data_IF_600814337002
#
_entry.id   IF_600814337002
#
_cell.length_a   1.000
_cell.length_b   1.000
_cell.length_c   1.000
_cell.angle_alpha   90.00
_cell.angle_beta   90.00
_cell.angle_gamma   90.00
#
_symmetry.space_group_name_H-M   'P 1'
#
loop_
_entity.id
_entity.type
_entity.pdbx_description
1 polymer ?
#
# COMPACT_ATOMS: atom_id res chain seq x y z
N UNK A 1 5.85 8.73 4.79
CA UNK A 1 5.02 9.23 6.02
C UNK A 1 4.48 10.19 5.40
N UNK A 2 5.10 11.00 4.60
CA UNK A 2 4.44 12.43 3.59
C UNK A 2 3.02 11.91 2.57
N UNK A 3 3.44 10.61 2.17
CA UNK A 3 2.65 9.69 1.13
C UNK A 3 1.82 9.31 1.52
N UNK A 4 1.43 9.00 2.44
CA UNK A 4 0.57 8.50 3.63
C UNK A 4 -0.25 9.31 4.17
N UNK A 5 0.03 10.41 4.56
CA UNK A 5 -0.98 11.38 4.72
C UNK A 5 -1.86 11.93 3.30
N UNK A 6 -0.88 12.21 2.89
CA UNK A 6 -1.76 12.86 1.16
C UNK A 6 -2.72 11.91 1.06
N UNK A 7 -2.49 10.47 1.08
CA UNK A 7 -3.85 9.83 0.32
C UNK A 7 -4.58 9.76 1.33
N UNK A 8 -4.46 9.84 2.98
CA UNK A 8 -5.55 9.61 3.75
C UNK A 8 -6.67 10.85 3.76
N UNK A 9 -5.61 12.25 3.49
CA UNK A 9 -6.88 13.57 2.88
C UNK A 9 -7.66 13.37 1.72
N UNK A 10 -6.78 12.78 0.70
CA UNK A 10 -7.28 12.32 -0.71
C UNK A 10 -8.21 11.87 -0.34
N UNK A 11 -8.40 10.69 0.61
CA UNK A 11 -9.36 9.66 0.89
C UNK A 11 -10.97 10.09 1.51
N UNK A 12 -10.61 10.77 2.72
CA UNK A 12 -11.24 12.04 2.99
C UNK A 12 -11.77 12.70 2.12
N UNK A 13 -11.25 13.52 1.61
CA UNK A 13 -11.91 14.37 0.33
C UNK A 13 -12.88 13.57 -0.75
N UNK A 14 -12.07 12.26 -1.23
CA UNK A 14 -13.12 11.35 -1.83
C UNK A 14 -14.60 10.94 -1.67
N UNK A 15 -14.53 10.91 0.16
CA UNK A 15 -16.08 10.11 0.65
C UNK A 15 -16.77 11.72 0.70
N UNK A 16 -16.06 12.68 1.17
CA UNK A 16 -16.65 13.75 1.35
C UNK A 16 -17.61 14.24 0.23
N UNK A 17 -16.74 14.63 -0.89
CA UNK A 17 -17.67 14.41 -2.62
C UNK A 17 -18.95 13.75 -2.66
N UNK A 18 -18.54 12.41 -2.27
CA UNK A 18 -19.38 11.14 -2.84
C UNK A 18 -20.67 11.15 -1.97
N UNK A 19 -20.39 11.69 -0.74
CA UNK A 19 -21.65 11.48 0.19
C UNK A 19 -22.24 12.79 0.14
N UNK A 20 -22.11 13.73 -0.46
CA UNK A 20 -22.72 15.14 -1.21
C UNK A 20 -23.50 15.13 -2.13
N UNK A 21 -23.01 13.81 -2.93
CA UNK A 21 -23.98 12.95 -3.75
C UNK A 21 -24.36 11.92 -3.39
N UNK A 22 -25.11 12.02 -2.02
CA UNK A 22 -25.88 11.00 -1.72
C UNK A 22 -25.57 9.29 -1.98
N UNK A 23 -24.04 9.40 -1.99
CA UNK A 23 -23.47 7.67 -1.81
C UNK A 23 -23.30 7.32 -0.76
N UNK A 24 -23.60 6.11 -0.14
CA UNK A 24 -23.46 5.98 0.99
C UNK A 24 -22.35 4.91 1.20
N UNK A 25 -21.60 4.71 2.43
CA UNK A 25 -20.46 3.28 2.73
C UNK A 25 -21.33 2.24 3.00
N UNK A 26 -20.66 0.56 2.32
CA UNK A 26 -21.52 -0.25 2.30
C UNK A 26 -20.31 -1.30 2.54
N UNK A 27 -20.79 -1.59 3.74
CA UNK A 27 -20.08 -3.29 4.31
C UNK A 27 -19.08 -3.86 3.85
N UNK A 28 -20.19 -4.43 2.37
CA UNK A 28 -20.13 -5.47 1.66
C UNK A 28 -18.42 -5.12 0.68
N UNK A 29 -19.28 -3.68 0.57
CA UNK A 29 -17.56 -3.15 -0.96
C UNK A 29 -16.38 -2.96 -0.02
N UNK A 30 -16.56 -2.51 1.62
CA UNK A 30 -15.21 -2.54 2.00
C UNK A 30 -14.47 -3.84 2.42
N UNK A 31 -15.32 -4.95 2.93
CA UNK A 31 -14.73 -6.04 3.05
C UNK A 31 -13.99 -7.07 1.96
N UNK A 32 -14.84 -6.77 0.85
CA UNK A 32 -14.33 -7.51 -0.07
C UNK A 32 -13.23 -6.56 -1.02
N UNK A 33 -13.26 -5.16 -0.85
CA UNK A 33 -11.88 -4.34 -0.81
C UNK A 33 -11.17 -4.44 -0.19
N UNK A 34 -10.92 -4.88 1.25
CA UNK A 34 -9.88 -5.67 1.80
C UNK A 34 -9.40 -6.77 2.04
N UNK A 35 -10.44 -7.86 1.52
CA UNK A 35 -10.03 -9.30 1.33
C UNK A 35 -9.18 -9.02 0.02
N UNK A 36 -9.14 -8.22 -0.90
CA UNK A 36 -8.53 -8.46 -2.16
C UNK A 36 -6.88 -7.53 -1.34
N UNK A 37 -7.41 -6.61 -1.25
CA UNK A 37 -5.89 -5.92 -0.58
C UNK A 37 -5.14 -6.68 0.09
N UNK A 38 -5.52 -7.93 1.04
CA UNK A 38 -4.66 -8.65 1.70
C UNK A 38 -4.05 -9.84 1.25
N UNK A 39 -4.79 -9.75 0.07
CA UNK A 39 -4.35 -11.26 -0.77
C UNK A 39 -3.25 -10.29 -1.36
N UNK A 40 -3.11 -9.00 -2.03
CA UNK A 40 -2.18 -8.31 -2.96
C UNK A 40 -0.69 -8.02 -1.83
N UNK A 41 -1.45 -7.76 -0.79
CA UNK A 41 -0.25 -7.41 0.43
C UNK A 41 0.48 -8.74 0.98
N UNK A 42 -0.39 -9.96 1.05
CA UNK A 42 0.51 -11.12 1.50
C UNK A 42 1.89 -12.03 -0.33
N UNK A 43 0.81 -11.30 -0.79
CA UNK A 43 2.09 -11.93 -2.45
C UNK A 43 3.55 -10.77 -2.73
N UNK A 44 2.76 -9.61 -2.14
CA UNK A 44 3.97 -8.73 -2.17
C UNK A 44 5.65 -8.78 -1.25
N UNK A 45 4.41 -9.23 0.27
CA UNK A 45 5.73 -9.68 1.23
C UNK A 45 6.05 -10.61 0.92
N UNK A 46 5.52 -11.81 0.22
CA UNK A 46 5.72 -13.04 -0.26
C UNK A 46 7.43 -13.12 -1.06
N UNK A 47 7.16 -12.45 -1.82
CA UNK A 47 7.87 -12.16 -3.43
C UNK A 47 9.23 -11.24 -2.22
N UNK A 48 8.77 -10.22 -1.57
CA UNK A 48 9.74 -9.35 -1.05
C UNK A 48 10.67 -10.34 0.18
N UNK A 49 10.40 -10.97 0.71
CA UNK A 49 11.39 -11.81 1.48
C UNK A 49 11.97 -12.92 0.92
N UNK A 50 11.37 -13.66 -0.62
CA UNK A 50 11.94 -14.31 -1.41
C UNK A 50 13.43 -13.85 -1.82
N UNK A 51 13.68 -12.41 -2.19
CA UNK A 51 15.01 -11.81 -2.76
C UNK A 51 16.03 -12.26 -1.56
N UNK A 52 16.72 -12.54 -2.88
CA UNK A 52 18.03 -13.30 -2.35
C UNK A 52 19.18 -12.61 -2.59
N UNK A 53 19.93 -12.11 -1.81
CA UNK A 53 21.51 -11.30 -2.70
C UNK A 53 22.77 -12.00 -1.89
N UNK A 54 22.65 -13.09 -1.77
CA UNK A 54 23.83 -13.95 -1.49
C UNK A 54 24.78 -13.62 -2.71
N UNK A 55 24.46 -13.77 -4.51
CA UNK A 55 25.16 -13.42 -5.35
C UNK A 55 25.49 -11.83 -5.79
N UNK A 56 25.41 -11.07 -5.21
CA UNK A 56 25.97 -9.36 -4.56
C UNK A 56 26.73 -9.32 -4.32
N UNK A 57 28.14 -9.61 -4.37
CA UNK A 57 29.23 -9.29 -3.43
C UNK A 57 29.93 -8.26 -3.32
N UNK A 58 29.32 -7.35 -4.68
CA UNK A 58 29.80 -5.76 -4.02
C UNK A 58 28.78 -4.94 -2.89
N UNK A 59 29.32 -4.58 -1.88
CA UNK A 59 29.29 -4.18 -0.69
C UNK A 59 28.30 -3.68 -0.70
N UNK A 60 28.53 -2.24 -1.35
CA UNK A 60 27.86 -0.93 -1.59
C UNK A 60 26.80 -1.33 -1.95
N UNK A 61 26.76 -1.93 -3.08
CA UNK A 61 25.27 -2.34 -4.08
C UNK A 61 24.47 -3.45 -3.38
N UNK A 62 24.94 -3.72 -2.65
CA UNK A 62 24.01 -5.44 -1.19
C UNK A 62 23.03 -3.94 -0.60
N UNK A 63 24.13 -3.31 0.31
CA UNK A 63 23.70 -2.21 1.29
C UNK A 63 22.82 -1.47 0.38
N UNK A 64 22.78 -1.13 -0.54
CA UNK A 64 21.62 -0.04 -1.42
C UNK A 64 20.28 -0.94 -1.35
N UNK A 65 20.88 -2.16 -1.98
CA UNK A 65 19.60 -3.00 -2.59
C UNK A 65 18.61 -3.53 -1.23
N UNK A 66 19.31 -3.97 0.04
CA UNK A 66 18.94 -4.11 1.54
C UNK A 66 18.39 -2.81 1.76
N UNK A 67 19.02 -1.93 1.70
CA UNK A 67 17.80 -0.51 2.07
C UNK A 67 16.73 -0.52 1.03
N UNK A 68 16.43 -0.89 0.25
CA UNK A 68 15.48 -0.44 -0.88
C UNK A 68 14.46 -1.61 -0.50
N UNK A 69 15.07 -3.09 -0.24
CA UNK A 69 14.13 -3.86 0.41
C UNK A 69 13.59 -3.23 1.33
N UNK A 70 14.19 -3.59 2.35
CA UNK A 70 13.80 -3.11 4.01
C UNK A 70 12.39 -1.05 3.62
N UNK A 71 12.75 -0.54 2.67
CA UNK A 71 11.52 0.81 2.91
C UNK A 71 10.78 0.14 2.16
N UNK A 72 10.65 -0.57 0.88
CA UNK A 72 9.25 -1.14 0.27
C UNK A 72 8.40 -2.09 1.31
N UNK A 73 9.36 -2.76 2.04
CA UNK A 73 8.52 -3.86 3.03
C UNK A 73 7.45 -2.75 4.20
N UNK A 74 8.59 -2.01 4.59
CA UNK A 74 8.00 -1.06 5.93
C UNK A 74 7.04 -0.24 4.85
N UNK A 75 7.06 0.21 3.64
CA UNK A 75 6.00 0.92 3.56
C UNK A 75 4.41 0.01 3.20
N UNK A 76 5.05 -1.39 2.68
CA UNK A 76 3.54 -2.27 2.75
C UNK A 76 3.13 -2.38 3.74
N UNK A 77 4.36 -2.61 5.22
CA UNK A 77 3.44 -2.70 6.38
C UNK A 77 2.55 -1.73 6.74
N UNK A 78 3.07 -0.33 6.71
CA UNK A 78 2.92 0.72 7.09
C UNK A 78 1.10 0.59 6.50
N UNK A 79 1.09 0.62 5.13
CA UNK A 79 -0.14 1.00 4.54
C UNK A 79 -1.30 -0.14 4.90
N UNK A 80 -0.87 -1.42 5.04
CA UNK A 80 -1.58 -2.60 5.30
C UNK A 80 -2.35 -2.08 6.95
N UNK A 81 -1.45 -1.76 7.87
CA UNK A 81 -1.32 -1.52 9.14
C UNK A 81 -2.62 -0.57 8.98
N UNK A 82 -2.47 0.40 8.64
CA UNK A 82 -3.71 1.61 8.18
C UNK A 82 -4.91 1.20 7.67
N UNK A 83 -5.14 0.82 6.39
CA UNK A 83 -6.20 0.12 5.74
C UNK A 83 -7.18 -1.08 6.92
N UNK A 84 -6.73 -1.42 7.69
CA UNK A 84 -6.56 -2.46 8.92
C UNK A 84 -7.65 -1.86 9.87
N UNK A 85 -6.55 -0.68 10.23
CA UNK A 85 -7.41 -0.26 11.11
C UNK A 85 -8.68 1.01 10.98
N UNK A 86 -8.30 1.21 9.60
CA UNK A 86 -9.79 1.93 9.10
C UNK A 86 -11.00 0.85 9.13
N UNK A 87 -10.65 0.33 8.76
CA UNK A 87 -11.73 -1.54 8.71
C UNK A 87 -11.69 -2.13 9.65
N UNK A 88 -11.17 -2.02 10.70
CA UNK A 88 -11.85 -1.77 12.32
C UNK A 88 -12.73 -1.18 12.85
N UNK A 89 -12.14 0.22 12.93
CA UNK A 89 -12.67 1.66 13.09
C UNK A 89 -14.55 1.47 12.50
N UNK A 90 -14.16 1.27 11.17
CA UNK A 90 -15.65 1.57 10.34
C UNK A 90 -16.72 0.32 10.07
N UNK A 91 -16.21 -0.85 10.76
CA UNK A 91 -17.02 -1.78 10.79
C UNK A 91 -17.60 -2.11 12.69
N UNK A 92 -16.41 -1.38 13.16
CA UNK A 92 -16.95 -1.66 14.83
C UNK A 92 -17.69 -0.45 14.96
N UNK A 93 -17.72 1.04 14.22
CA UNK A 93 -18.78 2.22 14.87
C UNK A 93 -19.70 2.02 14.72
N UNK A 94 -20.66 2.68 15.93
CA UNK A 94 -22.22 2.58 15.76
C UNK A 94 -22.91 3.24 14.76
N UNK A 95 -23.55 2.48 14.19
CA UNK A 95 -24.48 1.96 12.93
C UNK A 95 -25.22 3.10 13.06
N UNK A 96 -25.67 3.76 14.13
CA UNK A 96 -26.55 4.57 13.97
C UNK A 96 -25.76 6.11 13.83
N UNK A 97 -24.83 6.01 13.60
CA UNK A 97 -23.79 7.11 13.90
C UNK A 97 -22.83 7.33 12.96
N UNK A 98 -23.44 6.42 11.85
CA UNK A 98 -22.24 6.34 10.08
C UNK A 98 -21.90 7.69 10.10
N UNK A 99 -23.46 8.33 9.30
CA UNK A 99 -23.43 9.11 8.52
C UNK A 99 -23.84 10.55 9.82
N UNK A 100 -23.03 11.39 9.68
CA UNK A 100 -23.28 12.96 10.24
C UNK A 100 -23.39 13.96 9.19
N UNK A 101 -24.46 14.61 9.50
CA UNK A 101 -24.75 16.00 8.54
C UNK A 101 -24.35 17.02 9.46
N UNK A 102 -23.55 17.58 8.99
CA UNK A 102 -23.29 19.18 8.81
C UNK A 102 -23.80 20.16 8.22
N UNK A 103 -24.07 21.20 9.00
CA UNK A 103 -25.15 22.30 8.67
C UNK A 103 -25.28 22.29 7.16
N UNK A 104 -26.17 21.12 7.14
CA UNK A 104 -26.95 20.67 5.94
C UNK A 104 -26.19 20.23 4.63
N UNK A 105 -25.16 21.03 4.94
CA UNK A 105 -23.94 20.70 3.00
C UNK A 105 -23.24 19.96 3.28
N UNK A 106 -22.41 19.67 4.46
CA UNK A 106 -21.19 18.68 4.73
C UNK A 106 -21.42 17.20 5.27
N UNK A 107 -21.74 16.41 4.56
CA UNK A 107 -22.36 14.73 4.86
C UNK A 107 -20.68 14.14 4.69
N UNK A 108 -20.59 13.56 6.07
CA UNK A 108 -19.29 12.95 6.86
C UNK A 108 -19.54 11.25 6.81
N UNK A 109 -19.66 10.43 5.94
CA UNK A 109 -19.75 8.79 6.02
C UNK A 109 -18.46 8.67 6.24
N UNK A 110 -18.43 7.57 7.92
CA UNK A 110 -17.26 6.89 8.10
C UNK A 110 -16.95 5.70 7.51
N UNK A 111 -18.06 5.40 6.93
CA UNK A 111 -18.14 3.85 6.72
C UNK A 111 -17.43 4.14 5.14
N UNK A 112 -17.73 5.18 4.37
CA UNK A 112 -17.21 5.87 3.30
C UNK A 112 -15.89 6.17 3.42
N UNK A 113 -15.48 6.73 3.81
CA UNK A 113 -13.80 7.19 3.98
C UNK A 113 -13.41 6.14 4.01
N UNK A 114 -13.64 4.78 4.69
CA UNK A 114 -13.24 3.67 5.11
C UNK A 114 -12.80 2.43 3.36
N UNK A 115 -13.91 2.91 2.96
CA UNK A 115 -14.00 2.72 1.45
C UNK A 115 -12.99 2.74 0.72
N UNK A 116 -12.58 4.71 0.48
CA UNK A 116 -12.06 5.23 -0.10
C UNK A 116 -10.65 4.73 0.28
N UNK A 117 -10.72 4.76 1.58
CA UNK A 117 -9.05 4.82 2.06
C UNK A 117 -8.43 3.51 1.54
N UNK A 118 -9.33 2.07 1.87
CA UNK A 118 -9.05 1.13 1.70
C UNK A 118 -8.95 1.06 -0.01
N UNK A 119 -9.53 1.46 -1.00
CA UNK A 119 -9.23 1.38 -2.74
C UNK A 119 -8.16 2.18 -2.71
N UNK A 120 -7.88 3.21 -2.33
CA UNK A 120 -6.71 3.95 -2.60
C UNK A 120 -5.54 3.15 -2.18
N UNK A 121 -5.77 2.39 -0.91
CA UNK A 121 -4.47 1.97 -0.61
C UNK A 121 -4.11 0.45 -1.37
N UNK A 122 -5.28 0.43 -1.96
CA UNK A 122 -5.11 -1.03 -2.94
C UNK A 122 -4.43 -0.68 -4.48
N UNK A 123 -5.08 0.91 -4.63
CA UNK A 123 -4.04 1.38 -5.99
C UNK A 123 -2.62 1.86 -5.79
N UNK A 124 -2.19 1.66 -4.22
CA UNK A 124 -0.89 2.12 -3.99
C UNK A 124 -0.03 0.67 -3.91
N UNK A 125 -0.69 -0.21 -3.33
CA UNK A 125 -0.48 -1.43 -3.33
C UNK A 125 0.21 -1.69 -4.80
N UNK A 126 -0.90 -2.00 -6.06
CA UNK A 126 -0.36 -1.78 -7.15
C UNK A 126 0.73 -1.03 -8.01
N UNK A 127 0.97 0.42 -7.33
CA UNK A 127 2.26 0.61 -7.63
C UNK A 127 3.44 -0.13 -6.83
N UNK A 128 3.02 -0.31 -5.68
CA UNK A 128 4.27 -1.09 -5.13
C UNK A 128 4.55 -2.28 -5.29
N UNK A 129 3.74 -2.91 -6.02
CA UNK A 129 3.93 -4.17 -6.72
C UNK A 129 4.79 -4.11 -8.38
N UNK A 130 4.24 -2.85 -8.49
CA UNK A 130 5.38 -2.58 -10.56
C UNK A 130 7.36 -2.41 -9.76
N UNK A 131 7.26 -1.47 -8.37
CA UNK A 131 8.23 -1.19 -7.93
C UNK A 131 8.76 -2.01 -7.40
N UNK A 132 8.41 -3.21 -7.20
CA UNK A 132 9.18 -4.18 -6.17
C UNK A 132 9.51 -5.64 -7.76
N UNK A 133 8.37 -5.26 -8.91
CA UNK A 133 9.31 -6.22 -10.03
C UNK A 133 10.82 -5.41 -10.40
N UNK A 134 10.73 -4.01 -10.51
CA UNK A 134 11.47 -3.46 -10.91
C UNK A 134 13.05 -3.66 -9.99
N UNK A 135 12.53 -3.78 -8.77
CA UNK A 135 13.84 -3.85 -7.64
C UNK A 135 14.10 -5.29 -8.27
N UNK A 136 13.37 -6.03 -8.42
CA UNK A 136 13.96 -7.27 -8.89
C UNK A 136 14.87 -7.62 -9.89
N UNK A 137 14.46 -6.76 -11.39
CA UNK A 137 15.33 -6.76 -12.36
C UNK A 137 16.61 -6.10 -11.80
N UNK A 138 16.56 -4.96 -11.18
CA UNK A 138 17.54 -4.39 -10.36
C UNK A 138 18.61 -4.97 -9.64
N UNK A 139 18.08 -6.23 -9.09
CA UNK A 139 19.04 -7.45 -8.60
C UNK A 139 19.77 -8.28 -9.54
N UNK A 140 18.86 -8.43 -10.86
CA UNK A 140 19.44 -9.41 -11.44
C UNK A 140 20.67 -8.67 -12.39
N UNK A 141 19.93 -7.88 -12.94
CA UNK A 141 21.10 -6.72 -13.84
C UNK A 141 22.80 -6.31 -13.31
N UNK A 142 22.58 -6.35 -11.43
CA UNK A 142 23.67 -5.74 -11.05
C UNK A 142 24.19 -7.74 -10.58
N UNK A 143 23.74 -8.26 -10.67
CA UNK A 143 24.75 -9.58 -10.91
C UNK A 143 25.40 -10.43 -12.04
N UNK A 144 24.21 -9.78 -12.91
CA UNK A 144 25.16 -10.09 -14.52
C UNK A 144 26.24 -8.92 -14.82
N UNK A 145 26.10 -7.46 -13.93
CA UNK A 145 27.27 -6.46 -14.43
C UNK A 145 28.55 -7.34 -13.44
N UNK A 146 28.43 -7.71 -12.12
CA UNK A 146 29.34 -8.23 -11.23
C UNK A 146 30.11 -9.57 -12.13
N UNK A 147 29.59 -10.21 -12.26
CA UNK A 147 30.04 -11.69 -13.14
C UNK A 147 30.44 -11.29 -14.51
N UNK A 148 29.93 -10.24 -15.37
CA UNK A 148 30.87 -10.06 -16.79
C UNK A 148 32.07 -9.46 -16.32
N UNK A 149 32.40 -8.15 -14.72
CA UNK A 149 33.36 -7.24 -13.92
C UNK A 149 34.22 -8.53 -13.79
N UNK A 150 34.21 -9.51 -13.15
CA UNK A 150 35.40 -10.87 -13.23
C UNK A 150 35.51 -11.55 -14.25
N UNK A 151 35.00 -11.93 -15.32
CA UNK A 151 35.22 -12.40 -16.28
C UNK A 151 36.42 -11.27 -17.44
N UNK A 152 36.08 -10.28 -17.63
CA UNK A 152 37.38 -8.92 -17.75
C UNK A 152 38.11 -8.76 -17.45
N UNK A 153 38.65 -9.31 -16.02
CA UNK A 153 39.87 -9.53 -14.95
C UNK A 153 40.53 -10.48 -14.94
N UNK A 154 40.64 -11.86 -15.86
CA UNK A 154 40.73 -13.10 -15.93
C UNK A 154 41.36 -12.98 -17.30
#
# INVERSE_FOLDING_TARGET
>A
MTKLILRIIVAVAIAIVLAIADVSGNAVVLQTLFTVLGIVFSISMSLLVSFSLSKVLNKKMRTALRSSIAHVRNMLLLDFGVATFALVVALIWNVEHLRYIFWDWVVIDIMLIAVALVGLSLIYEIYNFRKLHKLHTDIEDAIIAEEISKANRQ
#
